data_IF_446018605343
#
_entry.id   IF_446018605343
#
_cell.length_a   1.000
_cell.length_b   1.000
_cell.length_c   1.000
_cell.angle_alpha   90.00
_cell.angle_beta   90.00
_cell.angle_gamma   90.00
#
_symmetry.space_group_name_H-M   'P 1'
#
loop_
_entity.id
_entity.type
_entity.pdbx_description
1 polymer ?
#
# COMPACT_ATOMS: atom_id res chain seq x y z
N UNK A 1 -25.87 -3.75 -17.41
CA UNK A 1 -25.45 -2.56 -16.90
C UNK A 1 -25.07 -1.84 -16.26
N UNK A 2 -26.05 -2.09 -14.82
CA UNK A 2 -25.37 -1.19 -13.31
C UNK A 2 -23.98 -1.69 -13.24
N UNK A 3 -23.61 -2.98 -13.27
CA UNK A 3 -22.08 -3.24 -12.40
C UNK A 3 -21.29 -3.11 -13.58
N UNK A 4 -21.08 -2.72 -14.78
CA UNK A 4 -20.63 -1.91 -15.47
C UNK A 4 -20.32 -0.11 -15.51
N UNK A 5 -21.55 0.51 -15.15
CA UNK A 5 -21.63 1.87 -14.89
C UNK A 5 -20.81 1.79 -13.78
N UNK A 6 -21.18 1.14 -12.95
CA UNK A 6 -20.30 1.28 -11.21
C UNK A 6 -18.58 0.91 -11.29
N UNK A 7 -18.02 0.54 -11.76
CA UNK A 7 -17.12 0.17 -12.19
C UNK A 7 -16.56 1.22 -13.28
N UNK A 8 -17.11 1.69 -14.10
CA UNK A 8 -16.46 2.90 -14.98
C UNK A 8 -15.93 3.90 -14.14
N UNK A 9 -17.50 4.57 -13.62
CA UNK A 9 -17.76 5.57 -12.74
C UNK A 9 -16.40 5.54 -11.51
N UNK A 10 -16.24 4.24 -10.82
CA UNK A 10 -14.98 4.20 -10.05
C UNK A 10 -13.77 4.19 -11.05
N UNK A 11 -13.15 4.12 -11.81
CA UNK A 11 -12.30 4.36 -12.66
C UNK A 11 -12.07 5.47 -12.69
N UNK A 12 -12.89 6.39 -13.78
CA UNK A 12 -12.85 7.38 -13.70
C UNK A 12 -13.04 8.40 -12.79
N UNK A 13 -13.10 8.04 -11.73
CA UNK A 13 -12.78 8.67 -10.05
C UNK A 13 -11.61 9.03 -9.50
N UNK A 14 -11.04 8.16 -9.67
CA UNK A 14 -9.61 7.56 -8.96
C UNK A 14 -8.83 8.00 -10.33
N UNK A 15 -9.17 8.04 -11.64
CA UNK A 15 -8.08 8.55 -12.60
C UNK A 15 -8.24 9.91 -12.59
N UNK A 16 -9.19 10.50 -12.45
CA UNK A 16 -9.72 12.19 -11.96
C UNK A 16 -8.97 12.66 -10.70
N UNK A 17 -8.77 11.90 -9.85
CA UNK A 17 -8.37 12.73 -8.58
C UNK A 17 -6.90 12.60 -8.69
N UNK A 18 -6.17 11.21 -9.55
CA UNK A 18 -4.65 11.10 -9.63
C UNK A 18 -4.23 11.99 -10.60
N UNK A 19 -5.02 12.05 -11.50
CA UNK A 19 -4.91 13.47 -12.54
C UNK A 19 -4.46 14.40 -11.64
N UNK A 20 -5.37 14.49 -11.10
CA UNK A 20 -5.30 16.46 -10.21
C UNK A 20 -4.33 16.45 -8.99
N UNK A 21 -3.97 15.18 -8.80
CA UNK A 21 -2.58 15.20 -7.88
C UNK A 21 -2.02 15.75 -8.14
N UNK A 22 -1.20 15.49 -9.83
CA UNK A 22 -0.40 15.59 -10.18
C UNK A 22 -0.11 17.22 -10.62
N UNK A 23 -1.11 17.85 -10.41
CA UNK A 23 -1.33 19.42 -10.89
C UNK A 23 -0.48 20.08 -9.39
N UNK A 24 -0.79 19.27 -8.12
CA UNK A 24 -0.43 19.83 -6.64
C UNK A 24 0.91 19.38 -6.18
N UNK A 25 1.21 18.13 -6.92
CA UNK A 25 2.82 17.50 -6.80
C UNK A 25 4.48 18.43 -7.27
N UNK A 26 5.06 18.87 -6.35
CA UNK A 26 6.23 19.21 -7.29
C UNK A 26 7.15 18.04 -7.27
N UNK A 27 8.01 18.86 -8.02
CA UNK A 27 9.35 17.51 -8.90
C UNK A 27 10.11 17.16 -8.29
N UNK A 28 10.15 17.10 -6.44
CA UNK A 28 11.17 16.72 -5.33
C UNK A 28 10.59 14.85 -5.03
N UNK A 29 12.02 14.38 -5.10
CA UNK A 29 11.91 12.81 -3.84
C UNK A 29 10.65 13.24 -2.78
N UNK A 30 10.52 14.13 -2.01
CA UNK A 30 10.53 14.59 -0.49
C UNK A 30 9.08 14.79 -0.95
N UNK A 31 8.46 15.64 -1.77
CA UNK A 31 7.42 15.37 -2.49
C UNK A 31 6.80 14.24 -2.87
N UNK A 32 7.24 13.55 -3.26
CA UNK A 32 6.43 12.34 -4.23
C UNK A 32 6.09 11.12 -3.16
N UNK A 33 7.18 11.00 -2.23
CA UNK A 33 7.47 9.45 -1.39
C UNK A 33 7.06 10.42 -0.11
N UNK A 34 7.13 11.43 0.39
CA UNK A 34 6.54 11.54 1.52
C UNK A 34 5.83 12.76 1.67
N UNK A 35 4.89 13.27 1.04
CA UNK A 35 4.19 14.17 0.58
C UNK A 35 4.54 16.11 1.20
N UNK A 36 5.54 15.90 0.91
CA UNK A 36 6.18 17.12 1.68
C UNK A 36 6.39 16.88 2.89
N UNK A 37 5.86 15.98 3.89
CA UNK A 37 5.93 15.62 5.56
C UNK A 37 5.21 16.08 5.58
N UNK A 38 4.07 17.33 5.12
CA UNK A 38 3.07 17.56 5.97
C UNK A 38 1.63 17.45 5.84
N UNK A 39 1.36 15.87 5.59
CA UNK A 39 0.18 15.05 6.02
C UNK A 39 -0.25 15.16 7.60
N UNK A 40 -1.35 15.58 7.68
CA UNK A 40 -2.02 16.13 8.88
C UNK A 40 -2.41 14.34 9.20
N UNK A 41 -2.50 14.52 10.73
CA UNK A 41 -3.17 13.09 11.10
C UNK A 41 -4.46 12.51 11.01
N UNK A 42 -5.43 12.91 10.28
CA UNK A 42 -6.36 12.40 9.82
C UNK A 42 -5.94 12.28 8.39
N UNK A 43 -5.13 12.42 7.70
CA UNK A 43 -4.83 12.18 6.09
C UNK A 43 -4.04 10.82 6.56
N UNK A 44 -3.24 11.11 7.53
CA UNK A 44 -2.00 10.47 7.49
C UNK A 44 -2.82 8.78 7.93
N UNK A 45 -3.61 8.80 8.88
CA UNK A 45 -4.76 7.82 9.19
C UNK A 45 -5.10 7.02 7.84
N UNK A 46 -5.76 7.59 7.46
CA UNK A 46 -6.50 7.69 6.21
C UNK A 46 -5.74 6.71 4.93
N UNK A 47 -4.52 7.35 4.93
CA UNK A 47 -3.64 6.45 3.58
C UNK A 47 -3.18 5.55 4.72
N UNK A 48 -2.70 5.31 5.66
CA UNK A 48 -2.45 4.28 6.67
C UNK A 48 -3.59 2.84 6.57
N UNK A 49 -4.58 3.74 7.10
CA UNK A 49 -5.87 2.32 6.66
C UNK A 49 -6.08 1.74 5.52
N UNK A 50 -6.27 2.75 4.39
CA UNK A 50 -6.39 2.26 3.26
C UNK A 50 -5.44 1.33 2.81
N UNK A 51 -3.90 1.62 3.02
CA UNK A 51 -2.63 0.13 3.00
C UNK A 51 -2.92 -0.48 3.50
N UNK A 52 -3.58 -0.77 4.67
CA UNK A 52 -3.94 -1.66 5.62
C UNK A 52 -4.97 -2.55 4.63
N UNK A 53 -6.23 -2.23 3.95
CA UNK A 53 -7.31 -2.91 3.65
C UNK A 53 -6.92 -3.14 2.10
N UNK A 54 -6.45 -4.46 1.93
CA UNK A 54 -5.90 -4.99 0.76
C UNK A 54 -6.59 -6.73 0.23
N UNK A 55 -6.23 -6.99 -0.77
CA UNK A 55 -6.17 -7.76 -1.45
C UNK A 55 -6.37 -9.10 -0.58
N UNK A 56 -5.03 -9.30 0.57
CA UNK A 56 -4.86 -10.09 1.43
C UNK A 56 -5.90 -9.40 2.34
N UNK A 57 -6.66 -8.41 2.89
CA UNK A 57 -7.59 -8.28 3.62
C UNK A 57 -8.92 -8.79 3.55
N UNK A 58 -9.38 -8.46 2.19
CA UNK A 58 -10.73 -9.67 1.49
C UNK A 58 -10.72 -10.40 1.22
N UNK A 59 -9.36 -10.96 0.40
CA UNK A 59 -9.09 -12.58 0.17
C UNK A 59 -8.53 -12.93 0.91
N UNK A 60 -7.70 -13.08 1.32
CA UNK A 60 -6.68 -14.33 2.36
C UNK A 60 -7.01 -14.17 3.43
N UNK A 61 -7.22 -12.98 4.24
CA UNK A 61 -7.79 -13.10 5.71
C UNK A 61 -9.40 -14.16 5.75
N UNK A 62 -10.08 -13.44 4.76
CA UNK A 62 -11.50 -14.08 4.70
C UNK A 62 -11.54 -15.65 4.38
N UNK A 63 -10.37 -15.68 3.34
CA UNK A 63 -10.05 -17.38 3.22
C UNK A 63 -9.36 -18.44 3.84
N UNK A 64 -8.75 -18.02 4.52
CA UNK A 64 -8.49 -18.09 6.21
C UNK A 64 -9.23 -18.22 7.13
N UNK A 65 -9.80 -17.04 7.38
CA UNK A 65 -11.21 -17.36 8.38
C UNK A 65 -12.34 -18.66 7.88
N UNK A 66 -12.79 -19.08 6.75
CA UNK A 66 -13.18 -20.12 6.20
C UNK A 66 -12.90 -21.56 6.50
N UNK A 67 -11.35 -21.70 6.42
CA UNK A 67 -10.61 -22.78 7.00
C UNK A 67 -10.33 -22.97 8.01
N UNK A 68 -10.01 -22.10 8.96
CA UNK A 68 -9.78 -21.97 10.11
C UNK A 68 -10.46 -21.78 11.22
N UNK A 69 -11.71 -20.93 10.57
CA UNK A 69 -12.47 -20.54 11.83
C UNK A 69 -12.46 -19.10 12.57
N UNK A 70 -12.90 -19.14 13.57
CA UNK A 70 -12.62 -17.69 14.63
C UNK A 70 -10.99 -17.79 15.17
N UNK A 71 -10.26 -19.06 15.08
CA UNK A 71 -9.31 -19.31 15.88
C UNK A 71 -7.64 -18.21 14.80
N UNK A 72 -8.20 -17.73 13.34
CA UNK A 72 -7.35 -16.76 12.58
C UNK A 72 -7.55 -15.57 12.69
N UNK A 73 -8.87 -15.33 13.17
CA UNK A 73 -9.16 -13.58 13.58
C UNK A 73 -7.73 -13.02 14.49
N UNK A 74 -7.03 -13.51 15.90
CA UNK A 74 -6.11 -12.50 16.59
C UNK A 74 -5.00 -12.32 15.75
N UNK A 75 -4.96 -13.07 14.94
CA UNK A 75 -3.52 -12.53 13.76
C UNK A 75 -3.93 -11.48 13.20
N UNK A 76 -4.71 -11.01 12.64
CA UNK A 76 -5.14 -9.52 12.45
C UNK A 76 -5.28 -8.52 12.96
N UNK A 77 -5.87 -9.16 14.56
CA UNK A 77 -6.29 -8.06 15.64
C UNK A 77 -4.88 -7.68 16.48
N UNK A 78 -3.76 -8.94 16.36
CA UNK A 78 -2.67 -8.93 16.81
C UNK A 78 -1.68 -7.78 15.97
N UNK A 79 -2.01 -8.02 14.91
CA UNK A 79 -1.14 -7.66 13.78
C UNK A 79 -1.14 -6.22 13.43
N UNK A 80 -2.26 -5.56 13.07
CA UNK A 80 -3.08 -4.54 13.22
C UNK A 80 -2.60 -3.69 14.59
N UNK A 81 -3.15 -4.58 15.93
CA UNK A 81 -2.73 -3.78 17.03
C UNK A 81 -0.71 -3.51 17.49
N UNK A 82 -0.39 -4.85 17.41
CA UNK A 82 1.17 -4.35 17.38
C UNK A 82 1.58 -3.60 16.25
N UNK A 83 1.44 -3.21 14.79
CA UNK A 83 1.25 -1.90 13.97
C UNK A 83 1.32 -0.91 14.53
N UNK A 84 0.13 -0.59 15.50
CA UNK A 84 -0.03 0.96 15.83
C UNK A 84 0.97 0.98 16.82
N UNK A 85 0.92 -0.17 17.96
CA UNK A 85 2.02 0.06 19.06
C UNK A 85 3.52 0.37 18.67
N UNK A 86 3.71 -0.46 17.34
CA UNK A 86 4.95 0.08 17.23
C UNK A 86 5.24 1.79 16.17
N UNK A 87 4.28 1.83 15.64
CA UNK A 87 3.97 3.41 15.19
C UNK A 87 3.94 3.98 16.18
N UNK A 88 4.01 4.08 17.35
CA UNK A 88 3.59 4.94 18.67
C UNK A 88 4.89 4.92 19.37
N UNK A 89 5.78 4.09 19.39
CA UNK A 89 7.02 3.59 19.92
C UNK A 89 8.36 3.91 18.88
N UNK A 90 7.78 3.67 17.49
CA UNK A 90 9.20 3.58 17.01
C UNK A 90 9.10 4.67 15.35
N UNK A 91 7.56 4.46 15.16
CA UNK A 91 6.97 5.55 14.06
C UNK A 91 7.76 7.01 14.04
N UNK A 92 7.25 7.24 15.55
CA UNK A 92 7.50 9.03 15.91
C UNK A 92 9.29 9.11 15.58
N UNK A 93 9.88 8.39 16.41
CA UNK A 93 11.25 8.29 16.77
C UNK A 93 12.36 8.30 15.10
N UNK A 94 11.60 7.66 14.17
CA UNK A 94 12.22 7.67 12.92
C UNK A 94 11.41 8.37 11.99
N UNK A 95 10.15 9.27 11.94
CA UNK A 95 9.74 10.31 11.29
C UNK A 95 10.78 11.36 11.80
N UNK A 96 11.00 11.75 13.28
CA UNK A 96 11.87 12.89 13.79
C UNK A 96 13.16 12.74 12.88
N UNK A 97 13.74 11.75 13.24
CA UNK A 97 15.48 11.36 12.31
C UNK A 97 14.95 11.57 10.70
N UNK A 98 14.32 11.21 10.56
CA UNK A 98 13.66 11.10 8.81
C UNK A 98 13.65 12.97 8.37
N UNK A 99 13.17 13.19 9.41
CA UNK A 99 12.61 14.88 8.58
C UNK A 99 13.82 15.68 9.52
N UNK A 100 14.78 15.05 10.23
CA UNK A 100 16.14 15.88 10.54
C UNK A 100 17.47 15.50 9.78
N UNK A 101 17.21 14.46 9.23
CA UNK A 101 18.42 14.23 8.29
C UNK A 101 17.95 13.78 6.84
N UNK A 102 16.83 14.23 6.34
CA UNK A 102 16.53 14.05 5.35
C UNK A 102 16.23 12.58 4.77
N UNK A 103 16.35 11.40 5.77
CA UNK A 103 15.75 10.23 5.25
C UNK A 103 14.58 9.78 4.23
N UNK A 104 14.69 8.77 3.10
CA UNK A 104 13.28 9.11 2.58
C UNK A 104 13.00 7.69 2.40
N UNK A 105 13.64 6.41 2.51
CA UNK A 105 13.44 5.03 2.67
C UNK A 105 14.13 4.51 4.30
N UNK A 106 13.14 3.64 4.69
CA UNK A 106 14.12 2.67 5.77
C UNK A 106 15.27 1.81 5.45
N UNK A 107 15.22 1.39 4.52
CA UNK A 107 16.81 1.21 4.15
C UNK A 107 17.98 2.29 4.14
N UNK A 108 17.67 3.42 3.76
CA UNK A 108 18.67 4.75 3.86
C UNK A 108 18.87 4.82 4.86
N UNK A 109 16.97 5.21 6.13
CA UNK A 109 17.39 5.30 7.40
C UNK A 109 18.93 4.46 8.34
N UNK A 110 18.49 3.37 8.02
CA UNK A 110 18.68 2.17 8.76
C UNK A 110 20.37 2.50 8.26
N UNK A 111 20.70 2.30 7.34
CA UNK A 111 22.39 2.54 6.66
C UNK A 111 22.86 3.70 7.09
N UNK A 112 22.44 4.78 7.33
CA UNK A 112 23.14 6.30 7.38
C UNK A 112 22.95 6.17 8.99
N UNK A 113 22.50 5.32 9.52
CA UNK A 113 22.12 5.61 10.98
C UNK A 113 23.40 5.11 11.91
N UNK A 114 23.44 3.33 11.48
CA UNK A 114 24.86 2.38 11.48
C UNK A 114 26.10 2.86 10.78
N UNK A 115 25.67 3.67 9.92
CA UNK A 115 27.41 4.01 9.06
C UNK A 115 27.26 2.33 8.05
N UNK A 116 26.99 1.86 8.14
CA UNK A 116 26.82 0.02 7.12
C UNK A 116 26.02 0.42 6.35
N UNK A 117 27.32 0.26 4.96
CA UNK A 117 26.29 -0.05 3.79
C UNK A 117 25.89 -1.53 3.14
N UNK A 118 26.27 -2.87 4.28
CA UNK A 118 25.48 -4.06 4.79
C UNK A 118 24.37 -3.53 4.71
N UNK A 119 23.94 -3.51 5.64
CA UNK A 119 22.55 -3.31 6.78
C UNK A 119 21.72 -2.43 5.27
N UNK A 120 22.03 -1.29 5.08
CA UNK A 120 21.09 -0.48 4.07
C UNK A 120 20.97 -1.85 2.73
N UNK A 121 21.77 -2.63 2.25
CA UNK A 121 21.55 -3.62 1.10
C UNK A 121 20.67 -4.65 2.04
N UNK A 122 20.54 -4.94 3.00
CA UNK A 122 20.13 -5.98 3.98
C UNK A 122 18.54 -5.73 3.71
N UNK A 123 18.45 -4.39 4.48
CA UNK A 123 17.20 -3.86 4.43
C UNK A 123 16.14 -3.61 2.98
N UNK A 124 17.23 -2.93 2.21
CA UNK A 124 16.78 -3.01 0.78
C UNK A 124 16.08 -3.73 0.41
N UNK A 125 17.09 -5.33 0.51
CA UNK A 125 16.66 -6.75 -0.31
C UNK A 125 15.55 -7.52 0.58
N UNK A 126 15.25 -7.45 2.05
CA UNK A 126 14.49 -7.71 2.63
C UNK A 126 12.64 -7.16 2.09
N UNK A 127 13.06 -5.44 2.01
CA UNK A 127 11.87 -4.68 1.70
C UNK A 127 11.45 -5.22 0.17
N UNK A 128 12.07 -4.87 -0.58
CA UNK A 128 12.14 -5.85 -2.36
C UNK A 128 11.35 -6.55 -2.30
N UNK A 129 12.33 -8.21 -1.92
CA UNK A 129 11.89 -9.52 -1.79
C UNK A 129 10.76 -9.92 -1.34
N UNK A 130 9.59 -9.31 -0.07
CA UNK A 130 8.79 -9.25 0.06
C UNK A 130 7.22 -8.34 -0.09
N UNK A 131 7.55 -7.14 -0.71
CA UNK A 131 7.11 -6.03 -1.03
C UNK A 131 6.71 -6.84 -2.73
N UNK A 132 7.48 -7.10 -3.49
CA UNK A 132 7.11 -8.07 -4.88
C UNK A 132 5.82 -8.79 -5.06
N UNK A 133 6.10 -9.98 -3.77
CA UNK A 133 4.49 -11.00 -4.08
C UNK A 133 3.51 -10.27 -3.44
N UNK A 134 3.76 -9.13 -2.43
CA UNK A 134 2.41 -8.84 -2.00
C UNK A 134 1.77 -7.92 -3.19
N UNK A 135 2.43 -6.95 -3.58
CA UNK A 135 1.92 -6.51 -4.94
C UNK A 135 1.57 -7.26 -5.85
N UNK A 136 2.17 -8.31 -6.59
CA UNK A 136 1.42 -9.29 -7.29
C UNK A 136 0.09 -9.82 -6.72
N UNK A 137 -0.02 -9.60 -5.72
CA UNK A 137 -1.46 -10.51 -5.24
C UNK A 137 -2.34 -9.59 -5.63
N UNK A 138 -2.54 -8.09 -5.77
CA UNK A 138 -3.55 -6.89 -5.82
C UNK A 138 -4.05 -7.42 -7.50
N UNK A 139 -3.61 -7.25 -8.55
CA UNK A 139 -3.97 -7.26 -9.94
C UNK A 139 -4.68 -9.32 -10.18
N UNK A 140 -3.87 -9.90 -9.82
CA UNK A 140 -4.24 -11.05 -9.24
C UNK A 140 -5.88 -11.57 -8.61
N UNK A 141 -6.13 -10.36 -7.50
CA UNK A 141 -7.58 -10.59 -6.88
C UNK A 141 -8.31 -9.90 -7.71
N UNK A 142 -7.66 -8.45 -8.19
CA UNK A 142 -8.55 -7.98 -9.11
C UNK A 142 -9.13 -8.45 -10.28
N UNK A 143 -8.32 -9.59 -10.81
CA UNK A 143 -8.57 -10.49 -12.24
C UNK A 143 -9.93 -11.59 -11.76
N UNK A 144 -9.72 -12.13 -10.75
CA UNK A 144 -10.82 -13.10 -9.94
C UNK A 144 -12.18 -12.20 -9.98
N UNK A 145 -12.17 -10.46 -9.21
CA UNK A 145 -13.04 -10.04 -8.68
C UNK A 145 -13.59 -9.93 -10.08
N UNK A 146 -13.48 -9.48 -10.96
CA UNK A 146 -14.04 -8.92 -12.44
C UNK A 146 -14.57 -10.26 -12.95
N UNK A 147 -13.71 -11.38 -13.45
CA UNK A 147 -14.02 -12.87 -13.92
C UNK A 147 -15.81 -13.12 -13.40
N UNK A 148 -15.48 -13.06 -11.71
CA UNK A 148 -16.56 -13.36 -10.89
C UNK A 148 -17.81 -12.74 -11.02
N UNK A 149 -17.26 -11.32 -11.33
CA UNK A 149 -19.24 -9.96 -11.34
C UNK A 149 -19.29 -10.18 -12.04
N UNK A 150 -18.60 -9.80 -13.60
CA UNK A 150 -18.89 -9.42 -14.99
C UNK A 150 -18.28 -9.84 -15.93
N UNK A 151 -17.68 -11.09 -15.53
CA UNK A 151 -17.44 -12.36 -16.99
C UNK A 151 -16.31 -12.02 -17.29
N UNK A 152 -15.49 -10.38 -17.09
CA UNK A 152 -14.15 -10.12 -18.07
C UNK A 152 -12.75 -11.46 -17.50
N UNK A 153 -12.24 -11.76 -18.88
CA UNK A 153 -11.37 -13.13 -18.27
C UNK A 153 -10.63 -12.10 -17.19
N UNK A 154 -10.22 -13.29 -16.56
CA UNK A 154 -8.76 -13.15 -15.50
C UNK A 154 -7.93 -11.77 -15.58
N UNK A 155 -7.14 -12.63 -17.27
CA UNK A 155 -6.11 -12.01 -17.62
C UNK A 155 -5.90 -10.35 -17.87
N UNK A 156 -7.34 -10.69 -18.45
CA UNK A 156 -7.73 -9.00 -18.95
C UNK A 156 -8.44 -7.96 -17.51
N UNK A 157 -9.04 -8.96 -16.60
CA UNK A 157 -9.42 -7.78 -15.83
C UNK A 157 -8.33 -7.50 -14.83
N UNK A 158 -7.41 -7.92 -14.37
CA UNK A 158 -6.26 -8.18 -13.78
C UNK A 158 -5.22 -6.90 -14.62
N UNK A 159 -4.94 -7.07 -15.90
CA UNK A 159 -4.39 -6.39 -16.58
C UNK A 159 -4.93 -4.83 -16.71
N UNK A 160 -6.15 -4.66 -17.04
CA UNK A 160 -6.86 -3.65 -17.32
C UNK A 160 -6.34 -2.75 -15.76
N UNK A 161 -6.98 -3.27 -14.84
CA UNK A 161 -6.67 -2.62 -13.31
C UNK A 161 -5.18 -2.20 -13.06
N UNK A 162 -4.17 -3.38 -13.42
CA UNK A 162 -3.02 -2.60 -13.27
C UNK A 162 -2.19 -1.71 -13.74
N UNK A 163 -2.81 -1.59 -15.33
CA UNK A 163 -2.73 -0.49 -16.12
C UNK A 163 -3.26 0.93 -15.80
N UNK A 164 -4.37 0.50 -14.94
CA UNK A 164 -5.05 2.09 -14.88
C UNK A 164 -3.75 2.39 -13.53
N UNK A 165 -3.59 1.78 -12.53
CA UNK A 165 -2.66 1.82 -11.32
C UNK A 165 -1.73 2.65 -11.77
N UNK A 166 -0.63 1.46 -12.34
CA UNK A 166 0.62 2.57 -13.51
C UNK A 166 0.18 4.00 -14.15
N UNK A 167 -1.05 4.18 -14.48
CA UNK A 167 -1.39 5.39 -15.14
C UNK A 167 -1.65 6.55 -14.41
N UNK A 168 -1.89 6.46 -13.46
CA UNK A 168 -2.51 7.16 -12.35
C UNK A 168 -1.63 8.03 -11.05
N UNK A 169 -0.60 6.91 -10.88
CA UNK A 169 0.68 7.00 -10.12
C UNK A 169 1.94 7.85 -10.87
#
# INVERSE_FOLDING_TARGET
>A
MEKYAALVSYFLIILGVGLLSKRYAQQTADDFFLGGRNLGPILLFSTMAATNFSAFTIFGFSGAGYRAGYAFYPIMAFGTGFMAVSFSFIGKKVYELGKEKGFISPAELVGKHYQSRFLQILIFLVMVIFTLPYIAIQPISAGYTLESLLGIPYFWGGTLVMGIIVFYV
#
